data_IF_652356747072
#
_entry.id   IF_652356747072
#
_cell.length_a   1.000
_cell.length_b   1.000
_cell.length_c   1.000
_cell.angle_alpha   90.00
_cell.angle_beta   90.00
_cell.angle_gamma   90.00
#
_symmetry.space_group_name_H-M   'P 1'
#
loop_
_entity.id
_entity.type
_entity.pdbx_description
1 polymer ?
#
# COMPACT_ATOMS: atom_id res chain seq x y z
N UNK A 1 -11.33 16.70 -4.44
CA UNK A 1 -10.26 15.70 -5.31
C UNK A 1 -11.31 14.65 -5.60
N UNK A 2 -11.85 14.73 -6.91
CA UNK A 2 -11.82 13.79 -7.54
C UNK A 2 -10.68 13.50 -8.45
N UNK A 3 -10.97 12.45 -10.08
CA UNK A 3 -9.98 12.19 -10.93
C UNK A 3 -9.89 13.64 -11.29
N UNK A 4 -10.38 14.04 -11.73
CA UNK A 4 -10.07 15.52 -12.52
C UNK A 4 -9.34 16.17 -12.04
N UNK A 5 -9.71 16.31 -10.82
CA UNK A 5 -8.76 17.10 -9.46
C UNK A 5 -7.79 16.89 -10.05
N UNK A 6 -7.13 16.02 -9.46
CA UNK A 6 -5.83 15.47 -9.20
C UNK A 6 -5.07 15.88 -10.32
N UNK A 7 -4.89 15.24 -11.79
CA UNK A 7 -4.55 14.94 -12.95
C UNK A 7 -4.30 16.85 -13.39
N UNK A 8 -3.06 16.82 -12.98
CA UNK A 8 -2.33 18.08 -13.21
C UNK A 8 -2.65 18.89 -12.67
N UNK A 9 -3.22 18.84 -10.85
CA UNK A 9 -2.74 19.52 -9.60
C UNK A 9 -1.11 19.87 -9.38
N UNK A 10 -0.75 21.12 -9.38
CA UNK A 10 0.77 21.57 -9.62
C UNK A 10 0.97 20.77 -7.93
N UNK A 11 0.66 20.83 -6.75
CA UNK A 11 0.82 20.12 -5.50
C UNK A 11 1.12 19.14 -5.70
N UNK A 12 0.65 18.40 -6.55
CA UNK A 12 0.50 16.63 -7.06
C UNK A 12 1.59 15.90 -7.54
N UNK A 13 2.21 15.53 -6.97
CA UNK A 13 3.62 14.52 -7.15
C UNK A 13 3.15 13.50 -8.56
N UNK A 14 3.27 13.49 -9.40
CA UNK A 14 3.48 12.43 -10.73
C UNK A 14 4.52 11.43 -10.63
N UNK A 15 5.05 10.40 -10.75
CA UNK A 15 6.06 9.85 -11.06
C UNK A 15 6.11 9.08 -12.55
N UNK A 16 4.68 9.58 -13.17
CA UNK A 16 4.73 8.97 -14.37
C UNK A 16 4.82 10.48 -15.33
N UNK A 17 4.69 11.48 -14.69
CA UNK A 17 5.46 12.88 -15.80
C UNK A 17 6.91 12.70 -15.95
N UNK A 18 6.81 13.29 -17.72
CA UNK A 18 8.20 13.38 -17.85
C UNK A 18 9.45 14.34 -17.16
N UNK A 19 10.50 13.50 -16.72
CA UNK A 19 11.48 13.70 -15.70
C UNK A 19 11.71 14.89 -15.31
N UNK A 20 11.62 16.11 -16.34
CA UNK A 20 11.90 18.04 -16.35
C UNK A 20 10.48 17.98 -15.58
N UNK A 21 9.19 17.59 -15.50
CA UNK A 21 7.97 18.60 -14.76
C UNK A 21 7.70 17.67 -13.53
N UNK A 22 8.02 15.89 -13.64
CA UNK A 22 7.77 15.76 -12.07
C UNK A 22 9.13 15.64 -11.23
N UNK A 23 10.27 16.02 -11.14
CA UNK A 23 11.83 15.98 -10.11
C UNK A 23 11.91 14.80 -9.93
N UNK A 24 11.03 13.50 -10.71
CA UNK A 24 11.92 12.64 -9.98
C UNK A 24 12.67 12.08 -11.15
N UNK A 25 14.11 11.33 -10.57
CA UNK A 25 15.65 11.09 -11.22
C UNK A 25 15.14 9.38 -11.31
N UNK A 26 15.71 8.64 -12.26
CA UNK A 26 15.64 7.30 -12.09
C UNK A 26 17.11 7.18 -11.61
N UNK A 27 17.45 6.31 -10.85
CA UNK A 27 18.09 5.93 -10.28
C UNK A 27 18.57 4.54 -10.24
N UNK A 28 17.74 3.44 -10.97
CA UNK A 28 17.83 2.07 -11.39
C UNK A 28 17.33 1.70 -12.59
N UNK A 29 16.56 0.29 -12.48
CA UNK A 29 15.50 -0.61 -12.92
C UNK A 29 15.70 -1.81 -11.85
N UNK A 30 14.03 -2.58 -11.94
CA UNK A 30 14.21 -3.40 -11.94
C UNK A 30 13.65 -4.14 -12.85
N UNK A 31 14.67 -5.28 -12.98
CA UNK A 31 14.80 -6.13 -14.52
C UNK A 31 13.66 -6.78 -14.90
N UNK A 32 13.43 -6.60 -16.36
CA UNK A 32 12.59 -8.26 -16.65
C UNK A 32 12.39 -9.68 -16.19
N UNK A 33 13.80 -10.06 -16.10
CA UNK A 33 14.25 -11.13 -15.80
C UNK A 33 14.00 -11.48 -13.96
N UNK A 34 14.33 -10.00 -13.18
CA UNK A 34 14.11 -10.01 -12.12
C UNK A 34 12.45 -10.06 -11.67
N UNK A 35 11.40 -9.81 -12.45
CA UNK A 35 10.39 -9.88 -12.48
C UNK A 35 9.59 -10.95 -13.15
N UNK A 36 10.02 -11.52 -13.87
CA UNK A 36 10.01 -12.71 -14.29
C UNK A 36 9.72 -13.79 -13.09
N UNK A 37 11.26 -13.89 -12.59
CA UNK A 37 11.50 -14.56 -11.13
C UNK A 37 10.49 -14.89 -10.45
N UNK A 38 10.34 -13.24 -10.27
CA UNK A 38 9.19 -13.08 -9.11
C UNK A 38 8.04 -13.35 -9.39
N UNK A 39 7.27 -13.58 -10.46
CA UNK A 39 5.72 -13.43 -10.74
C UNK A 39 5.94 -14.70 -10.87
N UNK A 40 6.70 -15.86 -11.14
CA UNK A 40 6.89 -16.92 -11.42
C UNK A 40 6.60 -17.99 -9.62
N UNK A 41 6.67 -17.22 -8.74
CA UNK A 41 6.81 -17.64 -7.31
C UNK A 41 5.27 -17.83 -7.28
N UNK A 42 4.58 -17.22 -8.06
CA UNK A 42 2.92 -16.98 -8.07
C UNK A 42 2.27 -18.11 -8.54
N UNK A 43 2.77 -18.72 -9.38
CA UNK A 43 2.50 -19.64 -10.43
C UNK A 43 3.16 -18.98 -11.73
N UNK A 44 3.78 -20.09 -12.89
CA UNK A 44 4.81 -20.35 -13.54
C UNK A 44 3.66 -19.89 -14.98
N UNK A 45 2.56 -19.65 -14.97
CA UNK A 45 1.78 -19.02 -15.86
C UNK A 45 1.96 -17.24 -15.95
N UNK A 46 2.33 -16.40 -15.07
CA UNK A 46 2.59 -15.62 -14.81
C UNK A 46 3.74 -14.93 -14.73
N UNK A 47 5.05 -15.79 -15.40
CA UNK A 47 6.24 -14.95 -15.56
C UNK A 47 6.72 -14.33 -16.52
N UNK A 48 5.21 -14.94 -17.58
CA UNK A 48 5.81 -13.61 -19.04
C UNK A 48 4.95 -12.62 -18.53
N UNK A 49 4.27 -12.44 -17.54
CA UNK A 49 3.27 -10.99 -17.63
C UNK A 49 4.55 -10.12 -17.36
N UNK A 50 6.49 -9.99 -17.28
CA UNK A 50 7.35 -9.25 -17.10
C UNK A 50 8.22 -9.11 -18.48
N UNK A 51 6.81 -8.25 -19.00
CA UNK A 51 7.17 -7.81 -21.10
C UNK A 51 8.54 -6.85 -20.78
N UNK A 52 9.07 -6.31 -19.93
CA UNK A 52 10.26 -5.06 -19.59
C UNK A 52 10.79 -4.75 -18.60
N UNK A 53 11.64 -3.99 -18.58
CA UNK A 53 12.45 -2.98 -16.96
C UNK A 53 11.34 -2.69 -16.72
N UNK A 54 11.31 -2.24 -15.81
CA UNK A 54 10.75 -0.70 -14.58
C UNK A 54 11.64 -0.11 -13.96
N UNK A 55 11.56 1.50 -14.44
CA UNK A 55 12.53 2.49 -13.55
C UNK A 55 12.10 2.01 -12.10
N UNK A 56 13.21 2.46 -11.81
CA UNK A 56 12.87 2.71 -10.39
C UNK A 56 13.36 4.27 -10.28
N UNK A 57 12.76 4.64 -9.53
CA UNK A 57 12.38 6.48 -9.64
C UNK A 57 13.08 6.78 -8.08
N UNK A 58 14.08 7.80 -7.92
CA UNK A 58 13.42 8.79 -6.57
C UNK A 58 13.89 10.34 -6.80
N UNK A 59 13.11 11.13 -5.46
CA UNK A 59 13.03 12.26 -5.45
C UNK A 59 14.07 13.10 -4.30
N UNK A 60 14.91 13.97 -4.88
CA UNK A 60 16.01 14.57 -3.77
C UNK A 60 15.53 14.89 -2.84
N UNK A 61 14.25 15.43 -2.83
CA UNK A 61 13.87 16.01 -1.27
C UNK A 61 13.94 14.90 -0.26
N UNK A 62 13.91 13.42 -1.11
CA UNK A 62 14.44 12.48 0.51
C UNK A 62 15.26 11.55 0.11
N UNK A 63 16.75 12.08 0.40
CA UNK A 63 18.09 11.56 -0.13
C UNK A 63 17.95 10.35 0.93
N UNK A 64 18.78 9.91 0.76
CA UNK A 64 20.16 8.44 1.33
C UNK A 64 21.17 8.95 1.58
N UNK A 65 21.60 8.84 3.24
CA UNK A 65 23.03 9.59 3.69
C UNK A 65 24.06 8.36 2.77
N UNK A 66 24.07 7.58 2.15
CA UNK A 66 25.43 6.37 1.81
C UNK A 66 25.60 6.39 0.90
N UNK A 67 27.06 6.40 0.61
CA UNK A 67 27.61 6.53 -0.92
C UNK A 67 27.49 5.91 -1.79
N UNK A 68 26.55 4.58 -1.59
CA UNK A 68 25.99 3.26 -2.09
C UNK A 68 24.70 3.53 -2.50
N UNK A 69 24.01 4.41 -1.98
CA UNK A 69 22.90 4.86 -2.42
C UNK A 69 21.98 5.79 -1.85
N UNK A 70 22.10 7.09 -3.07
CA UNK A 70 21.84 8.25 -2.77
C UNK A 70 20.51 8.57 -2.74
N UNK A 71 19.73 7.24 -2.37
CA UNK A 71 18.11 7.51 -2.74
C UNK A 71 17.67 6.78 -1.29
N UNK A 72 16.64 7.68 -0.59
CA UNK A 72 16.22 6.83 0.27
C UNK A 72 15.17 6.36 0.27
N UNK A 73 13.88 7.42 -0.56
CA UNK A 73 12.44 6.84 -1.26
C UNK A 73 12.88 6.31 -2.51
N UNK A 74 12.45 5.24 -2.84
CA UNK A 74 12.34 4.64 -4.05
C UNK A 74 10.35 4.41 -4.23
N UNK A 75 10.42 4.89 -5.39
CA UNK A 75 8.97 5.40 -6.47
C UNK A 75 9.70 4.19 -7.33
N UNK A 76 8.11 2.61 -7.93
CA UNK A 76 8.23 2.32 -9.25
C UNK A 76 7.10 2.19 -9.57
N UNK A 77 7.03 2.77 -10.81
CA UNK A 77 5.40 2.81 -11.20
C UNK A 77 5.07 1.86 -12.06
N UNK A 78 3.67 1.19 -11.90
CA UNK A 78 3.58 -0.10 -12.43
C UNK A 78 4.88 -0.71 -12.47
N UNK A 79 4.79 -1.81 -11.49
CA UNK A 79 5.52 -2.74 -11.04
C UNK A 79 5.12 -3.94 -11.43
N UNK A 80 3.76 -3.82 -10.66
CA UNK A 80 2.75 -5.07 -10.95
C UNK A 80 1.67 -5.00 -11.90
N UNK A 81 1.92 -6.40 -13.20
CA UNK A 81 0.56 -5.85 -14.12
C UNK A 81 -0.63 -6.48 -13.81
N UNK A 82 -1.39 -6.12 -14.37
CA UNK A 82 -3.13 -6.42 -13.98
C UNK A 82 -3.22 -8.19 -13.82
N UNK A 83 -2.50 -8.82 -14.31
CA UNK A 83 -3.36 -10.72 -13.76
C UNK A 83 -1.97 -10.62 -12.58
N UNK A 84 -1.15 -10.22 -12.43
CA UNK A 84 -0.06 -10.73 -11.27
C UNK A 84 -0.86 -9.73 -10.31
N UNK A 85 -1.49 -8.78 -10.33
CA UNK A 85 -2.27 -7.77 -9.62
C UNK A 85 -3.72 -9.09 -8.76
N UNK A 86 -4.36 -9.69 -9.64
CA UNK A 86 -5.10 -10.14 -9.32
C UNK A 86 -4.94 -11.44 -8.55
N UNK A 87 -3.73 -12.19 -8.69
CA UNK A 87 -3.61 -13.64 -7.75
C UNK A 87 -2.71 -12.86 -6.68
N UNK A 88 -1.80 -11.91 -6.69
CA UNK A 88 -1.81 -11.15 -5.31
C UNK A 88 -2.32 -10.72 -4.25
N UNK A 89 -3.74 -9.98 -4.82
CA UNK A 89 -5.54 -10.04 -4.16
C UNK A 89 -5.75 -11.40 -3.99
N UNK A 90 -5.94 -12.44 -4.89
CA UNK A 90 -6.63 -13.92 -4.19
C UNK A 90 -5.76 -14.36 -3.49
N UNK A 91 -4.37 -14.51 -3.03
CA UNK A 91 -3.50 -15.12 -2.05
C UNK A 91 -4.06 -14.12 -0.75
N UNK A 92 -3.68 -12.98 -0.69
CA UNK A 92 -3.82 -12.11 0.00
C UNK A 92 -5.68 -11.96 1.06
N UNK A 93 -6.79 -11.78 0.27
CA UNK A 93 -7.80 -11.46 0.18
C UNK A 93 -8.54 -12.62 0.48
N UNK A 94 -8.51 -14.29 -0.40
CA UNK A 94 -9.24 -15.25 -0.53
C UNK A 94 -7.86 -16.26 0.75
N UNK A 95 -7.10 -16.57 0.65
CA UNK A 95 -6.17 -17.48 1.41
C UNK A 95 -5.89 -16.97 2.49
N UNK A 96 -5.24 -15.89 2.89
CA UNK A 96 -4.48 -15.27 4.00
C UNK A 96 -5.63 -14.45 5.09
N UNK A 97 -6.27 -13.76 4.50
CA UNK A 97 -7.34 -13.07 5.10
C UNK A 97 -8.34 -14.31 6.01
N UNK A 98 -8.51 -15.65 5.53
CA UNK A 98 -9.79 -16.43 5.89
C UNK A 98 -8.46 -17.56 6.55
N UNK A 99 -7.48 -17.18 7.07
CA UNK A 99 -6.58 -18.22 8.03
C UNK A 99 -6.72 -17.25 9.30
N UNK A 100 -6.96 -17.91 10.56
CA UNK A 100 -7.44 -17.38 12.06
C UNK A 100 -6.11 -17.04 12.35
N UNK A 101 -4.86 -17.52 12.09
CA UNK A 101 -3.68 -16.56 12.19
C UNK A 101 -2.87 -15.37 12.33
N UNK A 102 -3.55 -14.86 11.17
CA UNK A 102 -3.41 -13.65 11.00
C UNK A 102 -4.89 -13.08 11.85
N UNK A 103 -4.40 -12.24 11.93
CA UNK A 103 -5.25 -10.90 13.07
C UNK A 103 -5.52 -10.07 12.05
N UNK A 104 -6.97 -9.52 12.26
CA UNK A 104 -7.53 -8.09 11.43
C UNK A 104 -7.96 -7.16 12.46
N UNK A 105 -8.47 -6.05 12.41
CA UNK A 105 -9.17 -4.57 13.04
C UNK A 105 -10.61 -5.52 14.07
N UNK A 106 -10.97 -6.51 13.33
CA UNK A 106 -12.41 -7.22 13.77
C UNK A 106 -12.31 -8.30 14.98
N UNK A 107 -11.29 -8.46 15.08
CA UNK A 107 -10.56 -9.52 15.97
C UNK A 107 -9.96 -8.66 17.58
N UNK A 108 -10.42 -8.09 17.76
CA UNK A 108 -10.31 -7.29 18.59
C UNK A 108 -11.67 -7.18 19.22
N UNK A 109 -12.97 -6.96 18.34
CA UNK A 109 -14.31 -6.95 19.45
C UNK A 109 -14.95 -8.28 18.81
N UNK A 110 -14.84 -8.41 18.07
CA UNK A 110 -15.73 -9.72 16.73
C UNK A 110 -14.83 -11.32 16.87
N UNK A 111 -15.87 -12.00 16.75
CA UNK A 111 -15.68 -13.80 16.34
C UNK A 111 -16.17 -13.56 15.03
N UNK A 112 -15.28 -14.27 14.39
CA UNK A 112 -15.41 -14.55 13.15
C UNK A 112 -15.87 -15.75 12.26
N UNK A 113 -16.52 -15.54 11.49
CA UNK A 113 -17.36 -16.04 10.93
C UNK A 113 -16.05 -17.26 9.47
N UNK A 114 -15.15 -17.84 9.88
CA UNK A 114 -14.28 -18.97 9.21
C UNK A 114 -15.35 -19.83 8.66
N UNK A 115 -15.40 -19.43 7.05
CA UNK A 115 -16.31 -20.60 6.34
C UNK A 115 -15.28 -21.49 6.06
N UNK A 116 -16.17 -23.09 6.24
CA UNK A 116 -15.01 -24.23 5.57
C UNK A 116 -15.90 -24.77 4.50
N UNK A 117 -14.61 -25.82 3.55
CA UNK A 117 -14.32 -26.11 2.65
C UNK A 117 -13.45 -26.68 2.11
N UNK A 118 -13.20 -27.16 1.41
CA UNK A 118 -11.89 -28.21 0.55
C UNK A 118 -10.85 -27.20 -0.10
N UNK A 119 -11.71 -25.88 -0.53
CA UNK A 119 -11.00 -25.16 -1.73
C UNK A 119 -10.67 -23.86 -0.97
N UNK A 120 -9.51 -23.13 -1.33
CA UNK A 120 -8.96 -21.89 -0.68
C UNK A 120 -10.25 -21.21 -1.14
N UNK A 121 -10.87 -21.04 -2.26
CA UNK A 121 -11.91 -20.02 -2.94
C UNK A 121 -13.39 -20.27 -1.83
N UNK A 122 -13.77 -22.04 -1.28
CA UNK A 122 -14.78 -22.08 -0.55
C UNK A 122 -14.52 -21.49 1.06
N UNK A 123 -13.15 -21.38 1.35
CA UNK A 123 -12.85 -20.86 2.84
C UNK A 123 -12.79 -19.55 2.68
N UNK A 124 -12.72 -18.94 1.73
CA UNK A 124 -12.58 -17.07 1.48
C UNK A 124 -13.85 -16.47 2.22
N UNK A 125 -13.84 -15.85 3.06
CA UNK A 125 -14.63 -14.77 3.56
C UNK A 125 -15.78 -14.44 2.36
N UNK A 126 -14.82 -13.99 1.22
CA UNK A 126 -16.18 -13.52 0.04
C UNK A 126 -17.21 -14.77 -0.23
N UNK A 127 -16.80 -15.36 0.41
CA UNK A 127 -18.03 -16.82 -0.05
C UNK A 127 -19.38 -16.85 0.61
N UNK A 128 -18.93 -15.44 1.67
CA UNK A 128 -19.94 -15.43 2.30
C UNK A 128 -21.09 -14.33 1.75
N UNK A 129 -22.15 -15.04 1.41
CA UNK A 129 -23.24 -13.84 0.49
C UNK A 129 -23.18 -12.67 1.27
N UNK A 130 -23.51 -11.35 0.95
CA UNK A 130 -23.52 -10.08 1.08
C UNK A 130 -24.69 -9.92 1.89
N UNK A 131 -26.07 -10.77 1.88
CA UNK A 131 -27.66 -10.78 2.20
C UNK A 131 -27.45 -12.13 3.36
N UNK A 132 -26.34 -12.85 3.19
CA UNK A 132 -26.06 -13.63 4.44
C UNK A 132 -26.52 -12.64 6.18
N UNK A 133 -27.12 -13.33 6.92
CA UNK A 133 -26.90 -12.43 8.45
C UNK A 133 -26.05 -12.13 8.43
N UNK A 134 -26.27 -11.32 10.04
CA UNK A 134 -25.54 -11.07 10.70
C UNK A 134 -24.66 -12.27 11.47
N UNK A 135 -22.90 -12.62 10.88
CA UNK A 135 -22.38 -13.96 11.50
C UNK A 135 -21.26 -13.65 12.29
N UNK A 136 -20.83 -11.91 12.09
CA UNK A 136 -19.42 -11.76 13.40
C UNK A 136 -20.06 -11.15 14.36
N UNK A 137 -19.89 -12.08 15.09
CA UNK A 137 -20.74 -12.17 16.81
C UNK A 137 -19.73 -11.48 17.65
N UNK A 138 -20.20 -10.48 18.30
CA UNK A 138 -19.62 -9.68 19.30
C UNK A 138 -19.18 -10.40 20.23
N UNK A 139 -17.67 -10.16 20.66
CA UNK A 139 -17.41 -11.26 21.99
C UNK A 139 -18.13 -10.59 23.49
N UNK A 140 -18.21 -9.25 23.13
CA UNK A 140 -19.38 -8.46 24.21
C UNK A 140 -20.77 -7.88 23.28
N UNK A 141 -21.54 -8.78 23.29
CA UNK A 141 -22.87 -7.95 22.85
C UNK A 141 -23.53 -6.62 23.66
N UNK A 142 -23.10 -6.61 24.81
CA UNK A 142 -23.60 -5.34 25.28
C UNK A 142 -22.96 -4.31 24.62
N UNK A 143 -21.59 -3.72 24.53
CA UNK A 143 -20.83 -3.29 23.78
C UNK A 143 -21.16 -2.74 22.26
N UNK A 144 -21.62 -4.09 21.48
CA UNK A 144 -21.05 -4.05 19.60
C UNK A 144 -22.58 -4.96 19.88
N UNK A 145 -22.76 -4.44 18.18
CA UNK A 145 -23.85 -5.43 17.56
C UNK A 145 -23.67 -6.52 16.76
N UNK A 146 -24.40 -7.45 16.32
CA UNK A 146 -23.69 -8.71 15.22
C UNK A 146 -23.64 -7.73 13.85
N UNK A 147 -22.03 -8.03 13.25
CA UNK A 147 -22.24 -7.40 11.82
C UNK A 147 -22.95 -8.66 10.55
N UNK A 148 -23.17 -7.92 9.46
CA UNK A 148 -23.35 -9.09 8.04
C UNK A 148 -22.21 -8.82 7.64
N UNK A 149 -22.05 -9.52 7.12
CA UNK A 149 -20.97 -9.88 5.62
C UNK A 149 -20.70 -8.80 4.74
N UNK A 150 -21.40 -8.17 4.78
CA UNK A 150 -21.98 -6.94 3.59
C UNK A 150 -21.42 -5.53 4.01
N UNK A 151 -21.68 -5.20 5.62
CA UNK A 151 -21.24 -4.81 6.68
C UNK A 151 -19.56 -4.63 6.96
N UNK A 152 -19.05 -5.93 7.03
CA UNK A 152 -17.52 -6.11 6.94
C UNK A 152 -17.02 -5.59 5.93
N UNK A 153 -17.08 -6.48 4.35
CA UNK A 153 -16.23 -6.89 3.81
C UNK A 153 -16.40 -5.42 2.82
N UNK A 154 -17.81 -4.27 3.64
CA UNK A 154 -17.71 -3.20 2.49
C UNK A 154 -16.85 -1.55 2.99
N UNK A 155 -17.14 -2.31 4.70
CA UNK A 155 -16.67 -1.16 5.29
C UNK A 155 -15.83 -1.33 6.85
N UNK A 156 -16.02 -2.35 7.38
CA UNK A 156 -15.50 -2.38 8.47
C UNK A 156 -14.24 -3.37 8.77
N UNK A 157 -13.63 -3.89 7.68
CA UNK A 157 -12.98 -4.46 7.39
C UNK A 157 -11.60 -3.46 6.78
N UNK A 158 -10.42 -3.19 7.89
CA UNK A 158 -9.65 -1.81 7.49
C UNK A 158 -8.14 -2.23 7.47
N UNK A 159 -7.61 -3.72 7.88
CA UNK A 159 -6.51 -4.37 8.02
C UNK A 159 -6.32 -5.82 7.96
N UNK A 160 -5.76 -6.58 7.85
CA UNK A 160 -5.39 -7.65 7.84
C UNK A 160 -3.48 -7.56 7.95
N UNK A 161 -3.21 -8.61 8.79
CA UNK A 161 -1.32 -8.86 9.37
C UNK A 161 -1.01 -10.45 8.79
N UNK A 162 -0.10 -10.59 8.14
CA UNK A 162 0.54 -11.37 7.58
C UNK A 162 1.73 -11.70 8.09
N UNK A 163 2.07 -12.95 8.74
CA UNK A 163 3.72 -13.19 9.65
C UNK A 163 3.70 -12.80 10.62
N UNK A 164 4.41 -11.89 11.29
CA UNK A 164 4.46 -10.97 12.41
C UNK A 164 3.32 -10.16 12.42
N UNK A 165 2.48 -10.28 14.08
CA UNK A 165 1.50 -9.72 14.48
C UNK A 165 1.76 -8.52 15.00
N UNK A 166 1.26 -7.61 14.51
CA UNK A 166 1.71 -6.25 14.88
C UNK A 166 0.74 -5.97 16.59
N UNK A 167 1.24 -5.71 17.55
CA UNK A 167 0.24 -5.52 18.78
C UNK A 167 0.23 -3.73 18.80
N UNK A 168 -1.19 -3.30 18.36
CA UNK A 168 -1.47 -1.95 17.87
C UNK A 168 -1.77 -1.23 19.51
N UNK A 169 -1.65 -1.93 20.61
CA UNK A 169 -1.62 -1.28 21.80
C UNK A 169 -0.81 -1.39 22.60
N UNK A 170 0.27 -1.97 22.72
CA UNK A 170 1.42 -2.22 22.93
C UNK A 170 2.49 -1.71 22.43
N UNK A 171 2.25 -1.61 21.05
CA UNK A 171 3.07 -0.48 19.79
C UNK A 171 4.36 -1.47 19.23
N UNK A 172 4.69 -2.72 19.63
CA UNK A 172 5.38 -3.70 19.33
C UNK A 172 5.18 -5.05 18.79
N UNK A 173 6.20 -5.72 17.89
CA UNK A 173 5.57 -7.19 18.04
C UNK A 173 5.96 -7.85 18.80
N UNK A 174 4.97 -8.45 19.33
CA UNK A 174 5.32 -9.27 20.78
C UNK A 174 6.38 -10.77 20.32
N UNK A 175 6.92 -10.91 21.37
CA UNK A 175 8.20 -11.80 21.52
C UNK A 175 7.74 -13.58 21.27
N UNK A 176 6.36 -13.58 21.36
CA UNK A 176 5.84 -15.19 20.86
C UNK A 176 5.87 -15.39 19.22
N UNK A 177 6.33 -16.77 18.86
CA UNK A 177 6.74 -16.66 17.80
C UNK A 177 5.25 -16.75 16.84
N UNK A 178 5.87 -15.60 15.69
CA UNK A 178 4.69 -15.36 14.88
C UNK A 178 3.80 -16.16 14.21
N UNK A 179 3.48 -16.34 13.25
CA UNK A 179 2.40 -16.93 12.32
C UNK A 179 3.95 -17.00 11.28
N UNK A 180 3.54 -17.87 10.37
CA UNK A 180 4.44 -18.17 9.43
C UNK A 180 3.95 -17.17 8.31
N UNK A 181 4.92 -16.27 7.64
CA UNK A 181 4.54 -15.65 6.44
C UNK A 181 4.25 -16.31 5.16
N UNK A 182 3.00 -15.75 4.75
CA UNK A 182 3.06 -17.03 3.54
C UNK A 182 4.20 -16.61 2.47
N UNK A 183 4.65 -18.24 1.99
CA UNK A 183 6.00 -18.47 1.94
C UNK A 183 6.53 -17.84 0.31
N UNK A 184 4.80 -18.08 -0.65
CA UNK A 184 4.72 -17.48 -2.38
C UNK A 184 5.15 -15.98 -2.02
N UNK A 185 4.36 -15.13 -1.43
CA UNK A 185 4.17 -13.91 -1.49
C UNK A 185 5.70 -13.61 -0.81
N UNK A 186 6.31 -14.22 0.20
CA UNK A 186 8.01 -14.12 0.71
C UNK A 186 8.57 -14.13 -0.26
N UNK A 187 8.85 -15.10 -1.36
CA UNK A 187 9.97 -15.20 -1.91
C UNK A 187 9.20 -14.21 -3.11
N UNK A 188 8.60 -13.86 -4.12
CA UNK A 188 7.68 -12.95 -5.29
C UNK A 188 8.04 -11.51 -4.59
N UNK A 189 8.22 -11.06 -3.11
CA UNK A 189 8.56 -9.90 -2.52
C UNK A 189 9.57 -9.89 -2.36
N UNK A 190 10.88 -11.04 -1.81
CA UNK A 190 12.43 -11.27 -2.07
C UNK A 190 13.05 -11.32 -3.23
N UNK A 191 12.50 -11.44 -5.01
CA UNK A 191 13.01 -11.16 -6.02
C UNK A 191 12.73 -9.88 -6.42
N UNK A 192 11.46 -9.37 -6.07
CA UNK A 192 11.69 -7.79 -6.30
C UNK A 192 12.49 -6.56 -5.09
N UNK A 193 12.42 -7.32 -3.94
CA UNK A 193 13.29 -6.04 -3.04
C UNK A 193 14.12 -6.72 -2.00
N UNK A 194 15.36 -7.78 -2.94
CA UNK A 194 16.11 -8.83 -1.87
C UNK A 194 16.64 -7.88 -0.61
N UNK A 195 17.05 -6.99 -0.62
CA UNK A 195 17.54 -6.21 0.34
C UNK A 195 16.30 -6.57 1.79
N UNK A 196 15.07 -6.70 1.45
CA UNK A 196 14.41 -7.01 2.61
C UNK A 196 13.25 -7.83 3.01
N UNK A 197 13.72 -9.25 4.10
CA UNK A 197 12.92 -10.61 4.02
C UNK A 197 11.99 -10.16 4.77
N UNK A 198 10.58 -10.58 3.91
CA UNK A 198 9.47 -10.68 4.39
C UNK A 198 8.83 -11.37 5.91
N UNK A 199 8.98 -10.72 7.00
CA UNK A 199 8.80 -11.10 8.08
C UNK A 199 7.29 -11.11 8.98
N UNK A 200 6.99 -9.70 8.39
CA UNK A 200 5.53 -9.29 8.64
C UNK A 200 4.83 -8.62 7.80
N UNK A 201 3.85 -8.45 7.59
CA UNK A 201 3.10 -7.51 6.59
C UNK A 201 2.05 -6.91 7.34
N UNK A 202 1.07 -5.69 6.87
CA UNK A 202 0.12 -4.67 6.92
C UNK A 202 -0.65 -4.80 5.85
N UNK A 203 -1.81 -5.52 5.27
CA UNK A 203 -2.55 -5.15 4.37
C UNK A 203 -3.71 -4.15 4.61
N UNK A 204 -3.86 -2.95 4.14
CA UNK A 204 -4.45 -2.44 4.45
C UNK A 204 -5.36 -1.98 3.52
N UNK A 205 -6.80 -2.11 3.61
CA UNK A 205 -7.89 -2.00 2.90
C UNK A 205 -8.97 -0.53 3.60
N UNK A 206 -8.80 0.59 2.37
CA UNK A 206 -9.49 1.64 2.18
C UNK A 206 -10.57 1.62 1.41
N UNK A 207 -11.32 2.96 1.86
CA UNK A 207 -12.42 3.24 0.78
C UNK A 207 -12.51 4.69 0.55
N UNK A 208 -12.98 5.33 -0.30
CA UNK A 208 -13.28 6.78 -0.65
C UNK A 208 -13.95 6.83 1.14
N UNK A 209 -13.21 8.28 1.62
CA UNK A 209 -13.01 9.01 2.75
C UNK A 209 -12.49 8.59 4.25
N UNK A 210 -11.97 7.53 3.67
CA UNK A 210 -10.56 6.76 4.78
C UNK A 210 -9.81 7.79 4.28
N UNK A 211 -8.48 7.93 5.22
CA UNK A 211 -7.29 8.18 5.60
C UNK A 211 -6.18 8.04 6.89
N UNK A 212 -5.32 7.68 6.80
CA UNK A 212 -4.12 7.08 7.41
C UNK A 212 -3.62 9.11 7.46
N UNK A 213 -3.33 9.25 9.14
CA UNK A 213 -2.99 10.20 9.52
C UNK A 213 -1.14 9.85 9.52
N UNK A 214 -0.23 11.09 9.64
CA UNK A 214 1.22 11.27 9.83
C UNK A 214 1.11 10.42 10.41
N UNK A 215 1.90 9.45 10.50
CA UNK A 215 3.05 8.46 11.25
C UNK A 215 4.52 8.08 10.82
N UNK A 216 4.98 7.38 11.61
CA UNK A 216 6.68 6.84 11.64
C UNK A 216 6.21 5.33 11.90
N UNK A 217 6.85 4.33 10.94
CA UNK A 217 7.19 2.79 11.36
C UNK A 217 8.77 2.68 11.99
N UNK A 218 8.44 2.57 13.30
CA UNK A 218 9.61 2.79 14.49
C UNK A 218 9.78 1.33 14.89
N UNK A 219 9.36 0.29 14.81
CA UNK A 219 8.44 -0.84 15.33
C UNK A 219 9.67 -1.78 15.40
N UNK A 220 10.08 -2.04 14.21
CA UNK A 220 11.16 -2.79 14.06
C UNK A 220 12.13 -2.95 14.22
N UNK A 221 13.11 -3.78 14.75
CA UNK A 221 14.41 -3.89 15.41
C UNK A 221 15.54 -3.86 14.41
N UNK A 222 15.26 -3.48 12.95
CA UNK A 222 16.14 -3.56 11.85
C UNK A 222 16.05 -2.20 10.97
N UNK A 223 17.20 -2.07 10.10
CA UNK A 223 17.18 -0.95 9.67
C UNK A 223 16.67 -1.18 7.97
N UNK A 224 16.29 -2.53 7.80
CA UNK A 224 16.11 -2.67 6.05
C UNK A 224 14.66 -2.19 5.97
N UNK A 225 14.29 -1.74 4.53
CA UNK A 225 13.38 -1.17 4.21
C UNK A 225 12.29 -1.39 4.54
N UNK A 226 11.14 -0.75 3.81
CA UNK A 226 10.12 -0.66 3.60
C UNK A 226 9.28 -1.15 2.24
N UNK A 227 8.73 -2.34 2.28
CA UNK A 227 7.85 -2.56 0.78
C UNK A 227 6.31 -2.05 1.05
N UNK A 228 5.92 -1.28 -0.25
CA UNK A 228 4.51 -1.21 0.03
C UNK A 228 4.29 -1.22 -1.47
N UNK A 229 3.25 -1.72 -1.52
CA UNK A 229 2.24 -2.21 -2.88
C UNK A 229 0.88 -1.80 -3.01
N UNK A 230 1.09 -1.25 -4.50
CA UNK A 230 -0.97 -0.40 -4.11
C UNK A 230 -1.12 -0.98 -5.04
N UNK A 231 -2.98 -1.56 -4.71
CA UNK A 231 -3.91 -1.89 -5.96
C UNK A 231 -5.00 -1.12 -5.75
N UNK A 232 -6.04 -1.27 -6.84
CA UNK A 232 -7.40 -0.64 -6.72
C UNK A 232 -7.28 0.71 -7.02
N UNK A 233 -8.13 1.82 -6.46
CA UNK A 233 -8.09 2.92 -6.50
C UNK A 233 -6.77 3.87 -6.42
N UNK A 234 -7.06 4.88 -6.54
CA UNK A 234 -5.51 5.69 -6.64
C UNK A 234 -5.62 6.25 -5.13
N UNK A 235 -4.49 6.13 -4.42
CA UNK A 235 -4.29 7.22 -3.25
C UNK A 235 -3.35 8.72 -3.48
N UNK A 236 -3.26 9.68 -2.36
CA UNK A 236 -2.75 10.25 -2.30
C UNK A 236 -1.63 9.61 -1.29
N UNK A 237 -0.61 9.81 -1.51
CA UNK A 237 0.57 9.42 -0.40
C UNK A 237 1.02 10.71 0.18
N UNK A 238 1.51 10.92 1.07
CA UNK A 238 2.60 11.89 1.70
C UNK A 238 3.50 12.00 2.41
N UNK A 239 4.79 11.92 2.52
CA UNK A 239 6.05 12.08 3.25
C UNK A 239 6.61 12.96 3.18
N UNK A 240 7.04 13.10 4.34
CA UNK A 240 8.41 14.68 4.75
C UNK A 240 9.73 13.92 4.85
N UNK A 241 11.02 14.59 4.87
CA UNK A 241 11.94 14.47 5.57
C UNK A 241 12.00 14.83 6.73
N UNK A 242 12.92 13.78 7.38
CA UNK A 242 13.23 14.22 9.05
C UNK A 242 13.80 15.37 9.56
N UNK A 243 14.47 15.70 8.76
CA UNK A 243 15.15 17.17 9.02
C UNK A 243 14.79 18.30 7.85
N UNK A 244 13.71 19.27 7.93
CA UNK A 244 13.50 20.35 7.34
C UNK A 244 14.82 21.32 7.00
N UNK A 245 15.40 21.26 5.72
CA UNK A 245 16.08 22.40 5.60
C UNK A 245 15.60 23.17 5.79
N UNK A 246 15.44 24.28 7.06
CA UNK A 246 14.92 25.63 7.00
C UNK A 246 16.43 25.83 6.13
N UNK A 247 16.26 25.96 4.58
CA UNK A 247 17.22 27.18 4.06
C UNK A 247 17.22 28.49 4.53
N UNK A 248 17.44 28.81 6.21
CA UNK A 248 17.09 30.27 6.29
C UNK A 248 17.50 31.39 5.11
N UNK A 249 16.94 31.75 4.33
CA UNK A 249 17.22 33.03 3.68
C UNK A 249 17.05 34.01 4.68
N UNK A 250 17.72 34.73 5.70
CA UNK A 250 17.29 35.72 5.95
C UNK A 250 17.44 36.96 4.67
N UNK A 251 15.76 37.30 4.54
CA UNK A 251 15.56 37.88 4.16
C UNK A 251 14.95 39.07 4.64
N UNK A 252 15.79 40.20 4.90
CA UNK A 252 16.23 40.98 5.74
C UNK A 252 14.19 41.91 5.12
N UNK A 253 13.48 41.50 6.02
CA UNK A 253 12.34 42.57 5.71
C UNK A 253 12.74 44.03 5.56
N UNK A 254 12.80 44.55 4.11
CA UNK A 254 12.49 46.24 4.11
C UNK A 254 11.72 46.22 3.61
N UNK A 255 10.31 46.98 3.94
CA UNK A 255 9.34 47.39 3.98
C UNK A 255 9.18 48.44 2.82
N UNK A 256 9.18 47.85 1.69
CA UNK A 256 8.73 48.74 0.76
C UNK A 256 7.28 48.34 -0.06
N UNK A 257 6.33 49.23 0.02
CA UNK A 257 4.91 48.84 -0.82
C UNK A 257 5.58 48.89 -2.14
N UNK A 258 4.76 48.27 -3.21
CA UNK A 258 3.92 48.80 -3.99
C UNK A 258 3.55 47.46 -4.56
N UNK A 259 2.11 47.96 -5.44
CA UNK A 259 1.33 46.89 -6.22
C UNK A 259 1.65 45.96 -8.01
N UNK A 260 1.32 45.37 -7.90
CA UNK A 260 1.51 44.61 -9.20
C UNK A 260 2.47 44.08 -10.15
N UNK A 261 1.88 42.61 -10.39
CA UNK A 261 2.35 41.94 -11.80
C UNK A 261 3.27 40.68 -11.05
N UNK A 262 2.67 39.50 -11.98
CA UNK A 262 3.31 38.72 -12.56
C UNK A 262 4.30 37.71 -11.68
N UNK A 263 3.88 36.99 -10.94
CA UNK A 263 4.18 35.60 -10.25
C UNK A 263 4.75 34.55 -11.15
N UNK A 264 6.14 35.22 -11.29
CA UNK A 264 7.39 33.67 -11.96
C UNK A 264 7.45 33.23 -10.75
N UNK A 265 7.36 32.26 -11.56
CA UNK A 265 7.91 30.63 -10.52
C UNK A 265 9.18 30.87 -9.56
N UNK A 266 8.22 31.54 -8.54
CA UNK A 266 9.44 31.04 -7.25
C UNK A 266 10.04 29.59 -7.40
N UNK A 267 10.77 29.18 -7.00
CA UNK A 267 11.23 27.84 -6.42
C UNK A 267 11.41 28.21 -5.23
N UNK A 268 9.97 27.11 -4.89
CA UNK A 268 8.88 27.23 -3.95
C UNK A 268 9.56 25.90 -3.07
N UNK A 269 10.59 26.11 -2.45
CA UNK A 269 11.29 24.91 -1.84
C UNK A 269 10.19 23.81 -1.00
N UNK A 270 9.95 22.61 -2.01
CA UNK A 270 9.51 21.55 -1.19
C UNK A 270 9.83 20.59 0.43
N UNK A 271 8.56 21.35 0.86
CA UNK A 271 9.32 20.60 2.37
C UNK A 271 8.31 19.26 2.46
N UNK A 272 7.49 18.77 1.59
CA UNK A 272 7.22 17.47 1.32
C UNK A 272 6.93 16.92 -0.29
N UNK A 273 6.65 15.51 -0.02
CA UNK A 273 6.11 15.00 -1.55
C UNK A 273 4.08 14.79 -1.05
N UNK A 274 3.50 14.80 -2.21
CA UNK A 274 2.03 14.56 -1.93
C UNK A 274 2.45 13.78 -3.37
N UNK A 275 2.46 12.34 -3.32
CA UNK A 275 2.84 11.19 -4.66
C UNK A 275 1.32 10.63 -5.04
N UNK A 276 1.12 10.57 -6.06
CA UNK A 276 -0.43 10.13 -6.40
C UNK A 276 0.64 8.20 -6.81
N UNK A 277 -0.25 7.70 -6.01
CA UNK A 277 -0.24 6.07 -6.04
C UNK A 277 -1.20 5.27 -6.95
N UNK A 278 -0.90 4.77 -8.58
CA UNK A 278 -1.83 4.01 -8.38
C UNK A 278 -1.90 2.37 -8.82
N UNK A 279 -2.72 2.21 -8.72
CA UNK A 279 -2.69 0.57 -9.15
C UNK A 279 -1.87 -0.61 -9.67
N UNK A 280 -0.62 -0.92 -8.81
CA UNK A 280 0.38 -1.55 -9.60
C UNK A 280 1.94 -0.86 -8.90
N UNK A 281 1.28 -0.20 -8.52
CA UNK A 281 2.66 0.91 -8.16
C UNK A 281 3.41 0.75 -6.44
N UNK A 282 4.50 0.60 -6.54
CA UNK A 282 5.24 -0.14 -5.17
C UNK A 282 5.66 1.46 -4.74
N UNK A 283 6.28 1.46 -3.65
CA UNK A 283 7.44 2.10 -2.76
C UNK A 283 8.08 1.52 -1.74
N UNK A 284 9.71 1.67 -1.90
CA UNK A 284 10.43 1.49 -1.30
C UNK A 284 11.29 2.49 -0.26
N UNK A 285 10.62 2.44 1.11
CA UNK A 285 11.50 3.59 1.65
C UNK A 285 12.44 2.66 2.79
N UNK A 286 13.66 3.16 2.55
CA UNK A 286 14.68 2.89 2.99
C UNK A 286 15.43 3.95 3.49
N UNK A 287 16.27 3.76 4.34
CA UNK A 287 17.37 4.69 5.28
C UNK A 287 16.86 5.51 5.40
N UNK A 288 17.10 7.05 5.52
CA UNK A 288 16.04 8.04 6.15
C UNK A 288 14.71 8.27 5.75
N UNK A 289 13.94 7.97 4.85
CA UNK A 289 13.10 7.87 4.47
C UNK A 289 12.18 6.64 5.14
N UNK A 290 12.74 5.73 5.49
CA UNK A 290 12.25 4.49 6.41
C UNK A 290 11.77 4.86 8.15
N UNK A 291 12.27 6.26 8.37
CA UNK A 291 11.49 6.62 9.55
C UNK A 291 10.95 8.01 9.24
N UNK A 292 11.01 8.48 7.82
CA UNK A 292 10.38 9.64 7.71
C UNK A 292 8.43 9.81 8.63
N UNK A 293 8.28 10.60 8.60
CA UNK A 293 6.81 11.04 8.82
C UNK A 293 6.07 10.64 7.41
N UNK A 294 5.21 9.44 7.52
CA UNK A 294 4.05 9.52 6.11
C UNK A 294 2.63 9.29 5.89
N UNK A 295 2.25 9.30 5.61
CA UNK A 295 0.48 8.82 5.56
C UNK A 295 -0.30 8.79 4.06
N UNK A 296 -2.02 8.66 4.60
CA UNK A 296 -2.43 8.54 3.46
C UNK A 296 -3.39 9.37 3.49
N UNK A 297 -4.09 11.07 3.08
CA UNK A 297 -4.47 11.69 3.08
C UNK A 297 -5.92 11.89 2.17
N UNK A 298 -5.74 10.76 1.33
CA UNK A 298 -6.99 10.82 0.46
C UNK A 298 -6.47 9.72 -0.38
N UNK A 299 -8.27 9.00 -0.47
CA UNK A 299 -8.38 7.71 -1.62
C UNK A 299 -9.06 8.49 -2.34
N UNK A 300 -8.77 8.47 -3.89
CA UNK A 300 -9.62 8.82 -5.22
C UNK A 300 -10.70 8.22 -5.75
N UNK A 301 -11.77 8.50 -5.39
CA UNK A 301 -12.86 7.91 -6.23
C UNK A 301 -12.97 7.78 -7.65
N UNK A 302 -13.21 6.20 -8.07
CA UNK A 302 -13.61 6.49 -9.35
C UNK A 302 -12.41 6.37 -10.46
N UNK A 303 -11.30 5.40 -9.80
CA UNK A 303 -10.00 5.23 -10.39
C UNK A 303 -9.53 4.02 -10.38
N UNK A 304 -10.26 3.03 -9.59
CA UNK A 304 -9.92 1.76 -9.55
C UNK A 304 -9.74 1.37 -11.25
N UNK A 305 -8.55 1.04 -11.60
CA UNK A 305 -8.69 0.10 -12.75
C UNK A 305 -9.87 -0.56 -13.95
N UNK A 306 -10.09 -0.89 -14.50
CA UNK A 306 -11.37 -1.08 -15.44
C UNK A 306 -11.08 -2.81 -15.59
N UNK A 307 -10.02 -3.57 -15.62
CA UNK A 307 -9.22 -5.11 -15.27
C UNK A 307 -9.56 -5.39 -13.36
N UNK A 308 -9.83 -4.53 -12.75
CA UNK A 308 -9.89 -5.26 -10.93
C UNK A 308 -11.51 -4.43 -10.81
N UNK A 309 -12.01 -3.50 -11.73
CA UNK A 309 -13.61 -3.39 -11.32
C UNK A 309 -14.42 -4.10 -10.54
N UNK A 310 -14.91 -5.63 -11.25
CA UNK A 310 -15.55 -6.55 -10.87
C UNK A 310 -14.95 -7.48 -9.91
N UNK A 311 -13.74 -7.52 -9.63
CA UNK A 311 -12.70 -8.46 -8.45
C UNK A 311 -13.88 -8.00 -7.12
N UNK A 312 -13.82 -9.24 -6.69
CA UNK A 312 -13.27 -10.44 -6.16
C UNK A 312 -14.32 -11.54 -7.42
N UNK A 313 -15.40 -10.77 -8.08
CA UNK A 313 -16.13 -11.72 -9.16
C UNK A 313 -15.58 -12.60 -10.10
N UNK A 314 -15.15 -13.84 -10.72
CA UNK A 314 -14.23 -14.40 -11.34
C UNK A 314 -14.85 -15.07 -12.18
N UNK A 315 -14.36 -15.15 -13.71
CA UNK A 315 -14.70 -16.12 -14.82
C UNK A 315 -15.11 -17.32 -14.27
N UNK A 316 -16.93 -17.70 -14.28
CA UNK A 316 -16.92 -18.63 -13.50
C UNK A 316 -18.46 -18.81 -12.64
N UNK A 317 -18.47 -17.36 -11.98
CA UNK A 317 -19.70 -17.07 -11.14
C UNK A 317 -19.20 -17.30 -9.62
N UNK A 318 -17.98 -17.41 -9.36
CA UNK A 318 -17.23 -17.58 -8.29
C UNK A 318 -17.76 -16.50 -7.45
N UNK A 319 -18.09 -15.73 -6.39
CA UNK A 319 -17.88 -14.52 -5.91
C UNK A 319 -18.57 -13.34 -6.69
N UNK A 320 -19.67 -14.28 -7.84
CA UNK A 320 -20.44 -13.41 -8.16
C UNK A 320 -21.19 -12.00 -7.20
N UNK A 321 -21.37 -12.27 -6.07
CA UNK A 321 -22.33 -11.83 -5.49
C UNK A 321 -21.76 -10.01 -4.67
N UNK A 322 -20.20 -10.18 -5.13
CA UNK A 322 -19.76 -9.54 -5.12
C UNK A 322 -19.15 -8.35 -5.79
N UNK A 323 -19.50 -8.61 -7.16
CA UNK A 323 -19.22 -7.65 -8.30
C UNK A 323 -19.15 -6.43 -8.01
N UNK A 324 -17.96 -5.77 -8.48
CA UNK A 324 -17.92 -3.99 -8.38
C UNK A 324 -17.28 -3.74 -6.84
N UNK A 325 -16.87 -5.20 -5.71
CA UNK A 325 -16.39 -4.57 -4.40
C UNK A 325 -15.27 -3.71 -4.63
N UNK A 326 -14.49 -3.93 -5.53
CA UNK A 326 -13.30 -3.29 -5.66
C UNK A 326 -13.26 -1.91 -6.30
N UNK A 327 -14.42 -1.36 -7.00
CA UNK A 327 -14.64 -0.06 -7.60
C UNK A 327 -14.28 0.80 -6.64
N UNK A 328 -14.53 0.34 -5.45
CA UNK A 328 -14.83 1.87 -4.03
C UNK A 328 -13.59 1.31 -3.19
N UNK A 329 -12.45 0.69 -3.78
CA UNK A 329 -11.20 -0.08 -2.87
C UNK A 329 -9.74 0.48 -3.24
N UNK A 330 -9.44 0.65 -2.21
CA UNK A 330 -7.26 0.88 -2.29
C UNK A 330 -7.61 0.07 -1.29
N UNK A 331 -6.29 -1.10 -1.74
CA UNK A 331 -5.13 -2.35 -0.95
C UNK A 331 -3.99 -1.92 -1.27
N UNK A 332 -3.59 -1.72 0.29
CA UNK A 332 -1.86 -1.49 0.11
C UNK A 332 -1.21 -2.65 0.90
N UNK A 333 -0.05 -3.34 0.59
CA UNK A 333 0.24 -4.42 1.21
C UNK A 333 1.71 -3.71 1.66
N UNK A 334 2.12 -3.77 2.63
CA UNK A 334 2.88 -2.86 3.52
C UNK A 334 3.95 -3.92 4.31
N UNK A 335 5.11 -4.18 3.50
CA UNK A 335 5.91 -5.45 4.00
C UNK A 335 7.15 -5.20 4.65
N UNK A 336 7.85 -5.77 5.88
CA UNK A 336 8.73 -5.14 6.76
C UNK A 336 9.36 -6.54 7.28
N UNK A 337 10.53 -5.78 7.43
CA UNK A 337 11.68 -7.19 7.96
C UNK A 337 11.62 -6.84 9.27
N UNK A 338 11.22 -8.07 10.83
CA UNK A 338 11.09 -7.36 12.22
C UNK A 338 12.92 -7.34 12.68
N UNK A 339 12.97 -8.44 12.58
CA UNK A 339 14.86 -8.34 12.63
C UNK A 339 15.52 -9.34 11.89
N UNK A 340 16.52 -8.91 11.74
CA UNK A 340 18.02 -9.84 11.14
C UNK A 340 18.28 -11.24 11.38
#
# INVERSE_FOLDING_TARGET
MDAKQVKGHPRIDDPRKPPEESGFIQTGSITKEQRREAFSQLGEEYADEAQEDVAVLHHPLLPGKNSICSAGLLVVPALVPPAVQKVVLEKMLHRDLSNPDHQTNLHLHYHLPYPSGETPNARSLFALAPTAPALFTPRDPSVHKPLTPQQVLSRRLHWVTLGGQYDWTARVYPARPPPAFPADLARFLGALFPATDAQAAIVNLYTPGDTMMMHRDVSELTDKGLVSLSFGCDGLFMIAPNEVTTTTTTTTTTTTTDEGKDAAAADDEKDYLLLRLRSGDAIYMTQESRCAWHGVPKIIPDTCPEYLENWPAQEGGQFSAWEGWMKTKRINLNVRQMQD
#
